data_IF_544940930820
#
_entry.id   IF_544940930820
#
_cell.length_a   1.000
_cell.length_b   1.000
_cell.length_c   1.000
_cell.angle_alpha   90.00
_cell.angle_beta   90.00
_cell.angle_gamma   90.00
#
_symmetry.space_group_name_H-M   'P 1'
#
loop_
_entity.id
_entity.type
_entity.pdbx_description
1 polymer ?
#
# COMPACT_ATOMS: atom_id res chain seq x y z
N UNK A 1 -21.90 -20.27 0.47
CA UNK A 1 -20.90 -18.89 -0.12
C UNK A 1 -19.20 -20.14 0.32
N UNK A 2 -18.33 -20.21 -0.72
CA UNK A 2 -17.56 -20.93 -0.49
C UNK A 2 -16.27 -20.36 0.05
N UNK A 3 -15.97 -20.91 1.20
CA UNK A 3 -15.08 -20.56 1.93
C UNK A 3 -13.33 -20.56 1.55
N UNK A 4 -13.25 -19.19 1.50
CA UNK A 4 -11.87 -18.66 0.53
C UNK A 4 -10.49 -19.00 1.17
N UNK A 5 -9.79 -20.32 0.66
CA UNK A 5 -8.92 -20.52 1.47
C UNK A 5 -7.57 -19.62 1.73
N UNK A 6 -7.33 -19.25 3.03
CA UNK A 6 -6.43 -18.08 3.38
C UNK A 6 -4.97 -18.80 3.28
N UNK A 7 -3.71 -18.55 3.06
CA UNK A 7 -2.62 -18.54 3.52
C UNK A 7 -1.69 -17.87 4.00
N UNK A 8 -1.03 -17.92 5.19
CA UNK A 8 -0.18 -17.24 5.83
C UNK A 8 1.26 -16.79 5.09
N UNK A 9 1.60 -15.39 5.40
CA UNK A 9 2.91 -14.84 4.39
C UNK A 9 4.07 -15.51 4.62
N UNK A 10 4.09 -16.02 5.80
CA UNK A 10 5.78 -17.48 5.63
C UNK A 10 5.21 -18.25 4.85
N UNK A 11 3.84 -18.86 4.97
CA UNK A 11 4.44 -20.12 4.28
C UNK A 11 4.26 -19.88 2.44
N UNK A 12 3.63 -18.61 2.10
CA UNK A 12 3.80 -17.98 0.59
C UNK A 12 5.08 -18.00 0.24
N UNK A 13 6.03 -17.12 1.74
CA UNK A 13 7.22 -17.18 1.32
C UNK A 13 8.37 -18.37 1.36
N UNK A 14 8.07 -19.34 2.24
CA UNK A 14 8.33 -20.86 2.51
C UNK A 14 8.55 -21.50 0.75
N UNK A 15 7.32 -21.57 -0.02
CA UNK A 15 6.98 -22.23 -0.93
C UNK A 15 7.52 -21.30 -1.60
N UNK A 16 7.48 -20.19 -2.31
CA UNK A 16 8.04 -19.76 -3.25
C UNK A 16 10.10 -19.81 -3.29
N UNK A 17 10.41 -19.92 -1.88
CA UNK A 17 12.03 -19.81 -1.94
C UNK A 17 12.24 -21.33 -2.47
N UNK A 18 11.45 -22.68 -2.38
CA UNK A 18 12.00 -23.77 -2.47
C UNK A 18 11.24 -23.94 -3.80
N UNK A 19 10.80 -23.01 -4.64
CA UNK A 19 10.74 -23.01 -6.34
C UNK A 19 11.74 -22.09 -7.03
N UNK A 20 11.96 -21.08 -6.30
CA UNK A 20 13.40 -20.23 -6.47
C UNK A 20 14.66 -21.05 -6.39
N UNK A 21 15.06 -21.71 -5.38
CA UNK A 21 16.19 -22.51 -4.70
C UNK A 21 16.21 -23.67 -5.45
N UNK A 22 15.27 -24.14 -6.21
CA UNK A 22 15.08 -25.35 -7.22
C UNK A 22 15.13 -26.74 -6.41
N UNK A 23 14.93 -26.40 -5.11
CA UNK A 23 14.48 -27.85 -3.88
C UNK A 23 13.14 -28.44 -4.41
N UNK A 24 12.55 -27.89 -5.18
CA UNK A 24 11.11 -28.79 -5.83
C UNK A 24 10.95 -27.87 -7.44
N UNK A 25 9.99 -28.56 -7.57
CA UNK A 25 9.77 -27.81 -9.26
C UNK A 25 8.34 -27.57 -8.64
N UNK A 26 7.97 -26.44 -9.65
CA UNK A 26 7.11 -25.45 -9.51
C UNK A 26 5.53 -26.92 -9.30
N UNK A 27 5.41 -27.99 -10.31
CA UNK A 27 4.64 -28.11 -10.59
C UNK A 27 4.53 -29.47 -9.38
N UNK A 28 5.27 -29.45 -8.49
CA UNK A 28 5.85 -30.67 -7.62
C UNK A 28 5.19 -30.29 -6.07
N UNK A 29 5.14 -29.36 -6.13
CA UNK A 29 4.77 -27.64 -4.80
C UNK A 29 3.39 -27.59 -5.28
N UNK A 30 3.04 -26.99 -6.34
CA UNK A 30 1.69 -26.94 -6.60
C UNK A 30 0.16 -28.04 -6.58
N UNK A 31 0.88 -29.83 -6.61
CA UNK A 31 0.34 -31.06 -6.35
C UNK A 31 0.25 -30.61 -4.65
N UNK A 32 1.47 -30.90 -4.19
CA UNK A 32 1.62 -31.39 -3.08
C UNK A 32 0.71 -30.15 -1.24
N UNK A 33 0.89 -28.93 -2.23
CA UNK A 33 -0.21 -28.02 -1.39
C UNK A 33 -1.16 -27.87 -1.83
N UNK A 34 -1.76 -28.23 -3.06
CA UNK A 34 -3.35 -27.61 -3.79
C UNK A 34 -2.87 -26.38 -4.18
N UNK A 35 -1.92 -25.99 -4.71
CA UNK A 35 -2.09 -24.61 -5.33
C UNK A 35 -2.02 -24.76 -6.64
N UNK A 36 -2.68 -23.31 -6.87
CA UNK A 36 -2.75 -23.39 -8.55
C UNK A 36 -1.69 -22.62 -8.83
N UNK A 37 -1.28 -23.02 -10.42
CA UNK A 37 -0.18 -22.47 -10.76
C UNK A 37 -0.40 -21.08 -10.79
N UNK A 38 -1.29 -20.86 -11.48
CA UNK A 38 -1.05 -18.93 -11.41
C UNK A 38 -1.59 -18.37 -10.44
N UNK A 39 -1.53 -18.88 -9.28
CA UNK A 39 -1.54 -18.36 -7.69
C UNK A 39 -0.28 -18.69 -7.42
N UNK A 40 0.31 -19.52 -7.54
CA UNK A 40 1.74 -19.51 -7.41
C UNK A 40 2.96 -18.81 -8.17
N UNK A 41 2.61 -18.33 -9.42
CA UNK A 41 3.29 -17.21 -10.04
C UNK A 41 2.88 -16.00 -9.88
N UNK A 42 1.65 -15.53 -8.99
CA UNK A 42 1.39 -14.38 -8.54
C UNK A 42 2.39 -13.72 -7.47
N UNK A 43 2.58 -15.01 -6.71
CA UNK A 43 3.31 -15.11 -5.02
C UNK A 43 4.68 -15.04 -5.56
N UNK A 44 5.32 -15.71 -6.74
CA UNK A 44 6.71 -15.24 -6.67
C UNK A 44 7.06 -13.91 -7.01
N UNK A 45 6.18 -13.35 -8.36
CA UNK A 45 6.04 -12.10 -8.73
C UNK A 45 6.06 -11.39 -7.66
N UNK A 46 4.94 -11.18 -6.25
CA UNK A 46 5.15 -10.24 -5.32
C UNK A 46 6.06 -10.50 -4.61
N UNK A 47 6.94 -11.77 -4.29
CA UNK A 47 7.67 -11.99 -3.87
C UNK A 47 9.03 -11.28 -3.91
N UNK A 48 9.78 -11.53 -5.66
CA UNK A 48 10.92 -10.68 -6.20
C UNK A 48 10.22 -9.35 -6.21
N UNK A 49 9.29 -8.74 -6.41
CA UNK A 49 9.10 -7.27 -6.10
C UNK A 49 9.36 -6.63 -4.64
N UNK A 50 8.81 -7.23 -3.99
CA UNK A 50 9.32 -7.64 -2.70
C UNK A 50 10.61 -7.24 -1.67
N UNK A 51 11.29 -8.47 -2.82
CA UNK A 51 12.97 -8.40 -1.99
C UNK A 51 13.88 -7.08 -2.65
N UNK A 52 13.61 -6.75 -3.56
CA UNK A 52 14.59 -5.09 -3.19
C UNK A 52 14.12 -4.10 -2.16
N UNK A 53 13.09 -4.51 -1.51
CA UNK A 53 12.58 -3.57 -0.61
C UNK A 53 13.07 -3.96 0.89
N UNK A 54 13.37 -5.54 0.74
CA UNK A 54 13.43 -6.19 1.93
C UNK A 54 15.71 -5.74 1.83
N UNK A 55 15.86 -5.88 0.55
CA UNK A 55 17.64 -4.94 0.92
C UNK A 55 17.46 -3.41 1.01
N UNK A 56 16.29 -2.52 1.15
CA UNK A 56 16.44 -1.79 2.12
C UNK A 56 16.63 -1.44 3.10
N UNK A 57 17.64 -0.18 3.69
CA UNK A 57 18.08 -0.55 5.45
C UNK A 57 16.61 0.09 5.99
N UNK A 58 16.42 -0.35 7.10
CA UNK A 58 15.52 -0.25 8.35
C UNK A 58 15.37 1.12 8.14
N UNK A 59 16.60 2.10 8.40
CA UNK A 59 16.44 3.66 8.79
C UNK A 59 16.02 4.21 7.29
N UNK A 60 16.17 3.74 6.14
CA UNK A 60 16.00 4.35 4.49
C UNK A 60 14.20 4.25 4.81
N UNK A 61 13.77 3.05 5.24
CA UNK A 61 12.35 2.86 5.56
C UNK A 61 11.74 3.97 6.32
N UNK A 62 11.96 4.23 7.54
CA UNK A 62 11.65 4.67 8.84
C UNK A 62 12.15 6.42 8.14
N UNK A 63 12.83 6.75 7.66
CA UNK A 63 13.28 8.26 6.70
C UNK A 63 11.86 8.48 6.17
N UNK A 64 11.37 7.41 4.85
CA UNK A 64 10.68 7.21 4.03
C UNK A 64 9.08 7.68 4.94
N UNK A 65 8.90 7.07 5.73
CA UNK A 65 7.59 6.92 6.48
C UNK A 65 7.46 8.26 7.40
N UNK A 66 8.60 8.53 7.85
CA UNK A 66 8.82 10.37 8.45
C UNK A 66 8.65 11.42 7.49
N UNK A 67 8.84 10.82 6.32
CA UNK A 67 8.84 12.31 5.30
C UNK A 67 7.37 12.05 4.61
N UNK A 68 6.58 10.64 4.92
CA UNK A 68 5.14 10.41 4.69
C UNK A 68 4.23 11.37 5.70
N UNK A 69 4.34 11.13 6.99
CA UNK A 69 4.16 12.03 7.99
C UNK A 69 4.15 13.38 7.84
N UNK A 70 5.12 13.71 7.58
CA UNK A 70 5.24 15.35 7.38
C UNK A 70 4.49 15.64 6.42
N UNK A 71 4.09 15.27 5.18
CA UNK A 71 3.72 15.74 4.35
C UNK A 71 1.85 16.01 4.15
N UNK A 72 1.60 14.61 5.31
CA UNK A 72 0.26 14.80 5.63
C UNK A 72 -0.10 16.02 6.41
N UNK A 73 0.61 15.67 7.45
CA UNK A 73 0.54 16.91 8.32
C UNK A 73 0.59 18.40 7.46
N UNK A 74 1.26 18.18 6.38
CA UNK A 74 1.59 19.64 5.71
C UNK A 74 0.42 19.83 4.65
N UNK A 75 -0.35 18.73 4.45
CA UNK A 75 -1.28 19.08 3.79
C UNK A 75 -2.73 19.39 4.77
N UNK A 76 -2.86 18.44 5.62
CA UNK A 76 -3.58 18.78 6.33
C UNK A 76 -3.61 20.63 7.27
N UNK A 77 -2.57 20.77 6.88
CA UNK A 77 -2.66 22.49 7.60
C UNK A 77 -3.39 23.05 6.18
N UNK A 78 -2.68 22.78 5.33
CA UNK A 78 -3.24 23.83 4.07
C UNK A 78 -4.60 23.61 3.49
N UNK A 79 -5.09 22.62 3.67
CA UNK A 79 -6.42 22.33 3.79
C UNK A 79 -7.62 23.30 4.71
N UNK A 80 -6.88 23.40 5.90
CA UNK A 80 -7.83 24.16 6.78
C UNK A 80 -7.31 25.21 6.49
N UNK A 81 -6.32 25.76 5.86
CA UNK A 81 -6.26 27.59 5.48
C UNK A 81 -6.94 27.55 4.77
N UNK A 82 -7.04 26.95 3.78
CA UNK A 82 -7.83 27.07 2.03
C UNK A 82 -9.49 27.11 2.96
N UNK A 83 -9.96 26.28 3.98
CA UNK A 83 -11.12 26.16 4.10
C UNK A 83 -11.47 27.59 4.98
N UNK A 84 -10.59 28.40 5.76
CA UNK A 84 -10.70 29.69 6.48
C UNK A 84 -11.08 30.71 4.86
N UNK A 85 -10.33 30.70 4.35
CA UNK A 85 -9.91 31.71 3.08
C UNK A 85 -11.35 31.41 2.24
N UNK A 86 -11.73 30.19 2.22
CA UNK A 86 -12.99 30.51 0.90
C UNK A 86 -14.05 30.89 2.27
N UNK A 87 -14.51 30.55 3.81
CA UNK A 87 -15.09 30.57 4.29
C UNK A 87 -15.01 32.16 4.11
N UNK A 88 -13.90 32.76 4.43
CA UNK A 88 -14.03 34.28 4.69
C UNK A 88 -14.14 35.35 3.37
N UNK A 89 -13.93 34.71 2.59
CA UNK A 89 -14.35 34.61 0.87
C UNK A 89 -15.96 34.80 0.69
N UNK A 90 -16.51 33.88 1.18
CA UNK A 90 -18.10 33.82 1.08
C UNK A 90 -18.51 34.67 2.02
N UNK A 91 -18.34 35.20 3.21
CA UNK A 91 -18.91 36.18 3.81
C UNK A 91 -18.81 37.31 3.28
N UNK A 92 -17.33 37.97 2.78
CA UNK A 92 -17.18 39.25 2.06
C UNK A 92 -18.45 39.15 0.95
N UNK A 93 -18.67 38.53 -0.03
CA UNK A 93 -20.04 38.42 -0.85
C UNK A 93 -21.19 38.24 -0.53
N UNK A 94 -21.56 37.95 0.73
CA UNK A 94 -22.68 38.21 1.21
C UNK A 94 -22.81 39.03 1.23
N UNK A 95 -21.96 39.88 2.47
CA UNK A 95 -22.21 41.43 2.83
C UNK A 95 -22.29 42.28 1.54
N UNK A 96 -21.60 42.04 0.98
CA UNK A 96 -21.43 42.66 -0.36
C UNK A 96 -22.91 43.10 -1.36
N UNK A 97 -23.63 42.25 -1.40
CA UNK A 97 -25.19 41.53 -2.08
C UNK A 97 -26.20 42.04 -0.78
N UNK A 98 -25.69 42.20 0.32
CA UNK A 98 -26.94 43.15 1.46
C UNK A 98 -26.68 44.48 1.80
N UNK A 99 -25.82 45.14 0.87
CA UNK A 99 -25.29 46.63 1.07
C UNK A 99 -26.50 46.88 -0.46
N UNK A 100 -26.26 46.44 -1.39
CA UNK A 100 -27.08 46.75 -2.12
C UNK A 100 -29.03 46.90 -2.47
N UNK A 101 -29.31 46.44 -1.38
CA UNK A 101 -30.70 46.28 -1.23
C UNK A 101 -31.05 47.69 -0.44
#
# INVERSE_FOLDING_TARGET
>A
MRERRSFTPEFKAKVVLEVLSGTRSAAAVCREYGIKSDLLSRWKATFLERDPLAFESAERRNEEQARVAELERLVGRQAMELEILKGGSRALVALSSRGKR
#
